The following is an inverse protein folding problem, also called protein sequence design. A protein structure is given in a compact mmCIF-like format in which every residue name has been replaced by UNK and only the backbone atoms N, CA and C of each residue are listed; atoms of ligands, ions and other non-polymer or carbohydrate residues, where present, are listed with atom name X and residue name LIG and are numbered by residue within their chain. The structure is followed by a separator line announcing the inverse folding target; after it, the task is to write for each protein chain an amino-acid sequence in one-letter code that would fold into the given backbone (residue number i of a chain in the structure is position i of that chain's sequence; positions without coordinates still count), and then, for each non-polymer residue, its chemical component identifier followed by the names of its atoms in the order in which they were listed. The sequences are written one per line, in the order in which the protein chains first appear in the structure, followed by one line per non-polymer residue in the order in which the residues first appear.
data_IF_058549159209
#
_entry.id   IF_058549159209
#
_cell.length_a   1.000
_cell.length_b   1.000
_cell.length_c   1.000
_cell.angle_alpha   90.00
_cell.angle_beta   90.00
_cell.angle_gamma   90.00
#
_symmetry.space_group_name_H-M   'P 1'
#
loop_
_entity.id
_entity.type
_entity.pdbx_description
1 polymer ?
#
# COMPACT_ATOMS: atom_id res chain seq x y z
N UNK A 1 -12.28 -4.94 -9.29
CA UNK A 1 -11.84 -6.11 -8.27
C UNK A 1 -10.68 -5.85 -8.64
N UNK A 2 -9.42 -5.66 -7.92
CA UNK A 2 -8.08 -5.69 -8.04
C UNK A 2 -7.47 -7.15 -7.72
N UNK A 3 -8.42 -7.88 -7.08
CA UNK A 3 -7.86 -9.10 -6.69
C UNK A 3 -7.63 -10.20 -7.94
N UNK A 4 -6.80 -11.48 -7.70
CA UNK A 4 -6.63 -12.43 -8.50
C UNK A 4 -7.77 -13.53 -8.74
N UNK A 5 -8.81 -13.50 -7.27
CA UNK A 5 -9.20 -14.77 -7.25
C UNK A 5 -11.10 -13.53 -7.88
N UNK A 6 -10.76 -13.24 -8.57
CA UNK A 6 -11.77 -12.77 -9.95
C UNK A 6 -13.15 -14.00 -10.22
N UNK A 7 -12.23 -15.19 -10.07
CA UNK A 7 -12.79 -16.42 -10.77
C UNK A 7 -13.86 -16.91 -10.28
N UNK A 8 -13.87 -16.72 -8.62
CA UNK A 8 -15.18 -17.64 -7.92
C UNK A 8 -16.24 -16.23 -7.86
N UNK A 9 -16.55 -15.20 -8.22
CA UNK A 9 -17.31 -14.18 -8.22
C UNK A 9 -17.80 -14.10 -9.98
N UNK A 10 -17.00 -14.76 -10.79
CA UNK A 10 -17.45 -14.37 -12.32
C UNK A 10 -17.53 -15.75 -12.96
N UNK A 11 -17.86 -16.94 -11.81
CA UNK A 11 -18.19 -18.09 -12.01
C UNK A 11 -19.93 -18.18 -12.95
N UNK A 12 -20.09 -18.74 -13.73
CA UNK A 12 -21.82 -18.56 -14.45
C UNK A 12 -22.56 -19.56 -13.17
N UNK A 13 -23.74 -18.64 -13.01
CA UNK A 13 -24.99 -18.83 -12.43
C UNK A 13 -24.12 -18.18 -10.71
N UNK A 14 -23.38 -17.38 -10.42
CA UNK A 14 -22.84 -16.84 -9.53
C UNK A 14 -22.94 -15.67 -9.42
N UNK A 15 -22.56 -14.99 -10.81
CA UNK A 15 -22.79 -13.23 -11.24
C UNK A 15 -23.57 -12.93 -11.49
N UNK A 16 -24.71 -13.89 -11.85
CA UNK A 16 -25.91 -13.50 -11.93
C UNK A 16 -26.70 -12.72 -10.92
N UNK A 17 -26.10 -13.39 -9.68
CA UNK A 17 -26.73 -13.34 -8.49
C UNK A 17 -26.52 -11.70 -7.89
N UNK A 18 -25.74 -10.88 -8.46
CA UNK A 18 -24.87 -9.88 -8.16
C UNK A 18 -25.29 -8.69 -8.99
N UNK A 19 -24.96 -9.07 -10.31
CA UNK A 19 -24.69 -8.53 -11.85
C UNK A 19 -25.79 -8.72 -12.64
N UNK A 20 -26.32 -7.52 -13.31
CA UNK A 20 -26.98 -7.43 -14.43
C UNK A 20 -26.42 -7.76 -15.80
N UNK A 21 -25.25 -7.50 -15.75
CA UNK A 21 -24.26 -7.65 -16.97
C UNK A 21 -22.99 -8.50 -16.28
N UNK A 22 -22.19 -9.35 -17.05
CA UNK A 22 -21.04 -9.79 -16.40
C UNK A 22 -19.92 -8.87 -16.63
N UNK A 23 -19.08 -8.72 -15.87
CA UNK A 23 -18.45 -7.67 -15.94
C UNK A 23 -17.05 -8.45 -16.30
N UNK A 24 -16.34 -7.31 -17.45
CA UNK A 24 -15.08 -7.59 -18.09
C UNK A 24 -14.26 -7.47 -17.00
N UNK A 25 -12.90 -8.62 -16.88
CA UNK A 25 -11.96 -8.65 -16.51
C UNK A 25 -10.36 -7.59 -16.45
N UNK A 26 -10.50 -7.07 -15.51
CA UNK A 26 -9.34 -6.09 -15.49
C UNK A 26 -8.06 -6.52 -16.12
N UNK A 27 -7.21 -6.66 -16.91
CA UNK A 27 -5.81 -7.20 -17.61
C UNK A 27 -4.91 -6.28 -16.25
N UNK A 28 -3.81 -7.23 -16.62
CA UNK A 28 -2.95 -6.57 -15.64
C UNK A 28 -2.22 -5.62 -15.96
N UNK A 29 -2.10 -4.96 -17.31
CA UNK A 29 -1.92 -3.91 -17.73
C UNK A 29 -2.47 -2.72 -16.89
N UNK A 30 -3.89 -3.13 -16.78
CA UNK A 30 -5.10 -2.06 -16.45
C UNK A 30 -4.88 -1.51 -14.65
N UNK A 31 -5.01 -3.11 -14.28
CA UNK A 31 -4.23 -3.23 -12.81
C UNK A 31 -3.40 -2.62 -12.50
N UNK A 32 -2.36 -2.42 -13.17
CA UNK A 32 -1.20 -1.93 -12.82
C UNK A 32 -1.07 -0.34 -13.41
N UNK A 33 -1.88 0.17 -14.37
CA UNK A 33 -1.97 1.06 -14.71
C UNK A 33 -2.76 2.05 -13.80
N UNK A 34 -3.94 1.87 -13.34
CA UNK A 34 -4.73 2.20 -12.05
C UNK A 34 -4.15 2.27 -10.57
N UNK A 35 -3.24 1.15 -10.34
CA UNK A 35 -2.64 1.20 -9.26
C UNK A 35 -1.18 2.02 -9.49
N UNK A 36 -0.60 2.75 -10.27
CA UNK A 36 0.34 3.82 -11.05
C UNK A 36 -0.14 4.89 -10.28
N UNK A 37 -1.08 5.66 -10.87
CA UNK A 37 -2.23 6.51 -11.15
C UNK A 37 -2.24 7.24 -9.36
N UNK A 38 -2.20 6.29 -8.44
CA UNK A 38 -2.66 6.37 -6.95
C UNK A 38 -1.40 7.53 -5.92
N UNK A 39 -1.83 8.42 -5.81
CA UNK A 39 -1.16 9.15 -5.04
C UNK A 39 -1.63 9.94 -3.74
N UNK A 40 -0.71 10.68 -3.12
CA UNK A 40 -1.64 11.28 -1.80
C UNK A 40 -1.64 10.47 -0.38
N UNK A 41 -1.08 8.93 -0.58
CA UNK A 41 -1.36 8.28 0.09
C UNK A 41 -0.60 8.86 1.70
N UNK A 42 -1.29 8.28 2.74
CA UNK A 42 -0.24 8.17 4.11
C UNK A 42 -0.19 7.24 4.33
N UNK A 43 1.12 6.63 5.37
CA UNK A 43 1.13 5.10 6.03
C UNK A 43 1.23 5.90 7.53
N UNK A 44 0.95 4.98 8.13
CA UNK A 44 0.85 4.93 9.53
C UNK A 44 1.67 3.19 10.09
N UNK A 45 2.46 3.33 10.45
CA UNK A 45 3.09 2.19 11.43
C UNK A 45 2.95 2.16 12.98
N UNK A 46 2.52 1.35 13.64
CA UNK A 46 2.14 0.71 15.01
C UNK A 46 3.51 0.53 15.78
N UNK A 47 4.61 0.34 15.15
CA UNK A 47 6.33 0.15 14.96
C UNK A 47 6.87 0.57 14.55
N UNK A 48 8.28 0.42 14.63
CA UNK A 48 9.30 1.61 13.93
C UNK A 48 9.57 0.68 12.73
N UNK A 49 9.97 1.20 11.93
CA UNK A 49 10.48 0.72 10.73
C UNK A 49 12.05 -0.17 10.62
N UNK A 50 12.40 -1.15 10.29
CA UNK A 50 13.75 -1.89 10.59
C UNK A 50 14.66 -1.20 9.26
N UNK A 51 13.76 -1.36 8.28
CA UNK A 51 15.16 -1.08 7.12
C UNK A 51 14.00 0.01 5.84
N UNK A 52 14.89 0.54 5.08
CA UNK A 52 14.45 1.39 4.16
C UNK A 52 13.54 0.53 2.80
N UNK A 53 13.69 -0.69 2.65
CA UNK A 53 13.08 -1.64 1.84
C UNK A 53 11.26 -0.91 2.31
N UNK A 54 10.55 -1.12 3.45
CA UNK A 54 8.94 -0.73 3.86
C UNK A 54 8.74 0.76 2.97
N UNK A 55 9.47 1.31 2.64
CA UNK A 55 9.62 2.95 2.41
C UNK A 55 9.55 3.05 1.08
N UNK A 56 10.42 2.36 0.14
CA UNK A 56 10.14 1.60 -1.08
C UNK A 56 8.90 0.61 -1.44
N UNK A 57 8.35 -0.18 -0.84
CA UNK A 57 7.29 -0.73 -0.63
C UNK A 57 6.00 0.26 -0.95
N UNK A 58 6.06 0.68 0.44
CA UNK A 58 4.97 1.75 0.40
C UNK A 58 4.68 2.96 -0.83
N UNK A 59 6.12 3.30 -1.27
CA UNK A 59 5.97 4.34 -2.26
C UNK A 59 5.31 3.46 -3.92
N UNK A 60 5.28 2.53 -3.88
CA UNK A 60 4.83 1.61 -5.05
C UNK A 60 2.90 1.64 -4.78
N UNK A 61 2.26 2.20 -3.42
CA UNK A 61 1.10 2.32 -3.27
C UNK A 61 1.04 3.57 -2.99
N UNK A 62 1.43 4.42 -3.90
CA UNK A 62 1.31 5.74 -3.88
C UNK A 62 1.45 6.98 -2.63
N UNK A 63 2.38 6.48 -1.48
CA UNK A 63 2.35 7.02 -0.48
C UNK A 63 3.77 8.30 -0.69
N UNK A 64 2.76 9.69 0.04
CA UNK A 64 3.82 10.84 0.25
C UNK A 64 4.03 11.23 1.80
N UNK A 65 3.37 10.54 2.79
CA UNK A 65 3.77 10.76 4.15
C UNK A 65 3.50 9.59 5.18
N UNK A 66 4.60 9.19 5.82
CA UNK A 66 4.55 8.65 6.70
C UNK A 66 4.36 8.72 8.00
N UNK A 67 3.86 8.30 9.03
CA UNK A 67 4.27 7.98 10.55
C UNK A 67 4.44 6.92 11.08
N UNK A 68 6.00 6.89 12.07
CA UNK A 68 6.01 5.62 12.62
C UNK A 68 7.06 6.26 14.36
N UNK A 69 7.05 5.67 14.87
CA UNK A 69 7.62 5.76 15.87
C UNK A 69 8.84 6.13 16.54
N UNK A 70 9.91 5.56 15.40
CA UNK A 70 11.32 6.21 15.58
C UNK A 70 11.83 4.97 16.27
N UNK A 71 13.33 4.76 16.46
CA UNK A 71 14.10 4.22 17.77
C UNK A 71 14.45 2.51 16.91
N UNK A 72 14.89 2.95 15.46
CA UNK A 72 15.54 1.97 14.79
C UNK A 72 17.17 1.62 14.88
N UNK A 73 17.84 0.87 15.02
CA UNK A 73 18.96 1.17 14.91
C UNK A 73 19.93 1.99 13.42
N UNK A 74 18.80 1.76 12.47
CA UNK A 74 19.01 2.07 10.98
C UNK A 74 17.91 3.04 10.49
N UNK A 75 18.07 4.13 11.68
CA UNK A 75 16.67 5.10 11.07
C UNK A 75 17.12 6.40 10.47
N UNK A 76 18.51 6.19 10.14
CA UNK A 76 19.19 7.13 9.40
C UNK A 76 18.96 6.70 7.49
N UNK A 77 19.11 5.05 7.54
CA UNK A 77 18.81 4.63 6.19
C UNK A 77 17.36 5.04 5.63
N UNK A 78 16.39 4.66 7.07
CA UNK A 78 15.31 4.65 6.63
C UNK A 78 14.61 6.57 6.22
N UNK A 79 15.56 7.33 7.09
CA UNK A 79 15.20 8.74 6.72
C UNK A 79 15.62 9.13 5.05
N UNK A 80 17.12 8.76 4.72
CA UNK A 80 17.34 8.51 3.91
C UNK A 80 17.05 8.57 2.72
N UNK A 81 15.63 6.88 2.74
CA UNK A 81 15.41 6.41 1.72
C UNK A 81 13.97 7.40 1.26
N UNK A 82 13.31 7.77 2.57
CA UNK A 82 12.12 8.85 2.59
C UNK A 82 12.84 10.22 1.35
N UNK A 83 13.88 10.50 2.09
CA UNK A 83 14.64 11.87 1.51
C UNK A 83 14.44 11.61 -0.26
N UNK A 84 15.21 10.45 -0.26
CA UNK A 84 15.42 10.05 -1.76
C UNK A 84 14.14 10.31 -2.60
N UNK A 85 13.00 9.94 -1.80
CA UNK A 85 11.55 9.53 -2.86
C UNK A 85 10.76 11.22 -2.61
N UNK A 86 11.31 11.83 -1.72
CA UNK A 86 10.78 13.06 -1.16
C UNK A 86 9.29 12.87 -0.24
N UNK A 87 9.51 11.60 0.31
CA UNK A 87 8.32 11.05 1.19
C UNK A 87 8.59 12.11 2.56
N UNK A 88 7.75 12.69 3.06
CA UNK A 88 7.37 13.63 4.38
C UNK A 88 7.40 12.17 5.56
N UNK A 89 8.77 12.33 6.66
CA UNK A 89 8.27 11.15 7.48
C UNK A 89 8.55 11.54 9.01
N UNK A 90 7.06 11.36 10.01
CA UNK A 90 7.50 12.12 11.11
C UNK A 90 7.42 10.89 12.12
N UNK A 91 8.21 11.23 13.12
CA UNK A 91 8.77 10.17 14.40
C UNK A 91 7.72 10.61 15.34
N UNK A 92 6.89 9.57 15.68
CA UNK A 92 5.76 9.94 16.98
C UNK A 92 6.48 9.66 18.34
N UNK A 93 7.25 9.02 18.47
CA UNK A 93 7.78 8.37 19.67
C UNK A 93 6.98 7.62 20.62
N UNK A 94 5.88 6.90 20.12
CA UNK A 94 4.98 6.26 20.54
C UNK A 94 4.33 4.82 19.81
N UNK A 95 4.68 4.13 20.52
CA UNK A 95 4.79 2.53 19.89
C UNK A 95 2.79 2.07 19.81
N UNK A 96 2.39 1.39 19.06
CA UNK A 96 0.76 1.27 19.71
C UNK A 96 0.15 -0.31 19.15
N UNK A 97 1.42 -1.28 19.85
CA UNK A 97 1.24 -2.58 19.98
C UNK A 97 -0.21 -2.72 20.56
N UNK A 98 -1.10 -3.80 20.05
CA UNK A 98 -2.41 -4.62 20.62
C UNK A 98 -2.59 -6.05 20.05
N UNK A 99 -2.55 -7.10 21.67
CA UNK A 99 -2.71 -8.26 21.46
C UNK A 99 -4.06 -8.87 21.39
#
# INVERSE_FOLDING_TARGET
YLSDEYEDLLADGVWQQTFTEKPEVLTAEEKQSWMSALTGVTCGSDAFFPFGDNVERARKSGVQYIAQPGGSIRDDHVIATCDKYGIAMAFTGMRLFHH
#
